data_IF_391511162119
#
_entry.id   IF_391511162119
#
_cell.length_a   1.000
_cell.length_b   1.000
_cell.length_c   1.000
_cell.angle_alpha   90.00
_cell.angle_beta   90.00
_cell.angle_gamma   90.00
#
_symmetry.space_group_name_H-M   'P 1'
#
loop_
_entity.id
_entity.type
_entity.pdbx_description
1 polymer ?
#
# COMPACT_ATOMS: atom_id res chain seq x y z
N UNK A 1 -14.02 2.88 -10.06
CA UNK A 1 -13.03 2.50 -9.93
C UNK A 1 -13.20 0.98 -9.08
N UNK A 2 -12.81 -0.25 -9.92
CA UNK A 2 -12.78 -1.64 -9.07
C UNK A 2 -11.59 -2.05 -8.92
N UNK A 3 -11.22 -2.21 -7.99
CA UNK A 3 -9.49 -2.39 -7.54
C UNK A 3 -9.71 -4.01 -7.12
N UNK A 4 -10.50 -4.79 -7.47
CA UNK A 4 -10.55 -6.62 -6.85
C UNK A 4 -10.92 -6.37 -5.45
N UNK A 5 -10.31 -7.30 -5.35
CA UNK A 5 -10.36 -7.87 -3.26
C UNK A 5 -8.92 -8.20 -2.91
N UNK A 6 -7.89 -8.58 -3.80
CA UNK A 6 -6.85 -8.89 -3.69
C UNK A 6 -6.07 -7.86 -4.97
N UNK A 7 -4.92 -7.61 -4.49
CA UNK A 7 -3.76 -6.44 -5.52
C UNK A 7 -2.52 -6.75 -5.39
N UNK A 8 -1.48 -6.39 -5.88
CA UNK A 8 0.15 -6.68 -5.57
C UNK A 8 0.75 -5.28 -5.00
N UNK A 9 1.40 -5.65 -4.11
CA UNK A 9 2.37 -4.08 -4.00
C UNK A 9 3.70 -4.72 -4.89
N UNK A 10 3.93 -3.61 -5.01
CA UNK A 10 5.56 -3.82 -6.27
C UNK A 10 6.55 -2.84 -5.69
N UNK A 11 7.30 -3.33 -5.00
CA UNK A 11 8.46 -2.65 -4.28
C UNK A 11 9.44 -1.94 -4.67
N UNK A 12 9.11 -0.10 -4.56
CA UNK A 12 10.30 0.94 -5.48
C UNK A 12 11.36 0.55 -5.23
N UNK A 13 11.89 -0.43 -4.71
CA UNK A 13 13.38 -0.67 -4.85
C UNK A 13 14.09 -1.80 -6.19
N UNK A 14 12.76 -2.19 -6.29
CA UNK A 14 12.71 -3.27 -7.66
C UNK A 14 12.79 -2.57 -8.97
N UNK A 15 14.10 -2.38 -9.63
CA UNK A 15 14.09 -1.50 -10.88
C UNK A 15 14.57 -2.27 -11.96
N UNK A 16 13.39 -3.22 -12.33
CA UNK A 16 13.51 -3.93 -13.43
C UNK A 16 13.65 -2.76 -14.70
N UNK A 17 14.64 -3.00 -15.45
CA UNK A 17 14.49 -2.16 -16.69
C UNK A 17 13.98 -2.45 -17.54
N UNK A 18 12.78 -1.58 -18.11
CA UNK A 18 12.16 -1.79 -19.68
C UNK A 18 10.99 -2.80 -19.38
N UNK A 19 11.05 -3.53 -20.55
CA UNK A 19 10.04 -4.75 -20.56
C UNK A 19 10.24 -5.70 -19.98
N UNK A 20 11.04 -5.90 -18.70
CA UNK A 20 10.38 -7.16 -18.39
C UNK A 20 9.67 -6.33 -17.01
N UNK A 21 9.25 -4.92 -16.65
CA UNK A 21 7.87 -4.44 -16.12
C UNK A 21 7.06 -4.95 -16.42
N UNK A 22 6.72 -4.86 -18.15
CA UNK A 22 5.66 -4.68 -18.75
C UNK A 22 5.19 -6.69 -18.67
N UNK A 23 5.76 -7.51 -18.85
CA UNK A 23 5.66 -8.80 -18.62
C UNK A 23 5.24 -9.48 -17.56
N UNK A 24 5.95 -8.83 -16.59
CA UNK A 24 5.66 -9.25 -15.08
C UNK A 24 4.44 -8.32 -14.80
N UNK A 25 3.53 -6.99 -15.39
CA UNK A 25 2.45 -6.51 -14.68
C UNK A 25 1.28 -7.31 -15.49
N UNK A 26 1.55 -7.50 -16.97
CA UNK A 26 0.78 -8.38 -17.64
C UNK A 26 0.33 -9.54 -17.52
N UNK A 27 1.20 -10.57 -17.09
CA UNK A 27 1.25 -11.83 -15.98
C UNK A 27 0.24 -11.64 -14.51
N UNK A 28 0.58 -10.88 -13.94
CA UNK A 28 0.09 -10.84 -12.52
C UNK A 28 -1.46 -10.19 -12.52
N UNK A 29 -2.02 -9.67 -13.60
CA UNK A 29 -3.29 -8.96 -14.45
C UNK A 29 -4.17 -10.76 -14.66
N UNK A 30 -3.22 -11.66 -15.36
CA UNK A 30 -3.44 -12.81 -16.17
C UNK A 30 -4.20 -13.97 -14.73
N UNK A 31 -2.97 -13.61 -13.78
CA UNK A 31 -3.36 -14.85 -12.53
C UNK A 31 -4.48 -14.37 -11.83
N UNK A 32 -5.17 -13.25 -12.12
CA UNK A 32 -6.38 -12.12 -11.48
C UNK A 32 -6.10 -11.29 -10.33
N UNK A 33 -4.97 -11.04 -10.47
CA UNK A 33 -4.60 -9.75 -9.67
C UNK A 33 -5.51 -8.36 -10.27
N UNK A 34 -6.34 -7.41 -9.07
CA UNK A 34 -7.31 -6.29 -9.52
C UNK A 34 -6.34 -5.13 -9.71
N UNK A 35 -5.21 -4.89 -8.92
CA UNK A 35 -4.40 -4.05 -8.79
C UNK A 35 -3.12 -3.98 -8.60
N UNK A 36 -2.39 -3.08 -9.19
CA UNK A 36 -1.19 -3.44 -9.08
C UNK A 36 -0.98 -1.80 -8.53
N UNK A 37 -0.51 -1.80 -7.36
CA UNK A 37 -0.14 -0.63 -6.06
C UNK A 37 1.54 -0.52 -6.49
N UNK A 38 2.41 0.59 -6.34
CA UNK A 38 3.60 0.73 -6.68
C UNK A 38 4.14 2.10 -5.80
N UNK A 39 4.99 2.38 -4.94
CA UNK A 39 6.03 3.46 -4.43
C UNK A 39 5.81 4.34 -5.36
N UNK A 40 5.13 5.44 -4.96
CA UNK A 40 5.25 7.18 -6.02
C UNK A 40 6.43 7.36 -5.71
N UNK A 41 7.41 7.45 -5.25
CA UNK A 41 9.03 7.44 -5.01
C UNK A 41 8.84 9.00 -5.13
N UNK A 42 10.68 9.39 -4.63
CA UNK A 42 10.65 10.81 -4.66
C UNK A 42 11.15 10.94 -5.90
N UNK A 43 10.93 10.71 -7.18
CA UNK A 43 10.98 10.67 -8.71
C UNK A 43 9.83 12.02 -9.43
N UNK A 44 10.01 12.65 -10.16
CA UNK A 44 9.15 13.77 -10.74
C UNK A 44 8.82 12.54 -11.84
N UNK A 45 9.14 11.27 -12.47
CA UNK A 45 8.76 10.64 -13.27
C UNK A 45 7.17 9.82 -12.99
N UNK A 46 6.44 10.44 -12.12
CA UNK A 46 5.15 9.61 -11.63
C UNK A 46 4.28 9.31 -13.12
N UNK A 47 4.05 9.69 -13.88
CA UNK A 47 3.78 9.41 -15.47
C UNK A 47 4.55 8.20 -15.89
N UNK A 48 5.57 8.32 -16.13
CA UNK A 48 6.40 6.93 -16.77
C UNK A 48 6.41 5.57 -16.22
N UNK A 49 6.50 5.87 -14.91
CA UNK A 49 6.32 4.83 -13.69
C UNK A 49 4.73 3.93 -13.99
N UNK A 50 3.88 4.65 -13.50
CA UNK A 50 3.15 4.70 -13.60
C UNK A 50 2.01 3.74 -14.87
N UNK A 51 2.40 4.88 -15.69
CA UNK A 51 2.18 4.95 -17.43
C UNK A 51 2.47 3.44 -17.91
N UNK A 52 3.42 2.95 -17.73
CA UNK A 52 4.39 1.54 -18.08
C UNK A 52 3.32 0.47 -17.65
N UNK A 53 3.23 0.53 -16.05
CA UNK A 53 2.09 -0.76 -15.32
C UNK A 53 0.52 -0.51 -16.80
N UNK A 54 0.19 0.54 -16.48
CA UNK A 54 -0.90 0.78 -17.49
C UNK A 54 -1.00 0.19 -18.51
N UNK A 55 0.05 0.50 -19.20
CA UNK A 55 0.33 0.01 -20.65
C UNK A 55 0.63 -1.27 -20.95
N UNK A 56 1.01 -2.43 -19.58
CA UNK A 56 1.17 -3.32 -19.56
C UNK A 56 -0.19 -4.03 -19.17
N UNK A 57 -0.78 -3.20 -18.74
CA UNK A 57 -2.86 -4.25 -18.33
C UNK A 57 -3.52 -3.78 -19.03
N UNK A 58 -4.97 -4.43 -18.67
CA UNK A 58 -6.44 -3.86 -19.87
C UNK A 58 -7.17 -3.96 -18.74
N UNK A 59 -7.03 -3.94 -17.75
CA UNK A 59 -8.10 -4.10 -16.85
C UNK A 59 -8.07 -3.71 -15.17
N UNK A 60 -6.53 -4.28 -14.98
CA UNK A 60 -5.85 -3.91 -13.64
C UNK A 60 -6.14 -2.39 -13.21
N UNK A 61 -6.29 -1.99 -12.68
CA UNK A 61 -6.20 -0.38 -11.43
C UNK A 61 -4.70 -0.34 -11.15
N UNK A 62 -4.15 0.86 -11.21
CA UNK A 62 -2.80 0.87 -10.83
C UNK A 62 -2.69 1.88 -9.89
N UNK A 63 -2.38 1.74 -8.89
CA UNK A 63 -2.31 3.13 -7.73
C UNK A 63 -0.69 3.18 -7.18
N UNK A 64 -0.52 4.35 -6.84
CA UNK A 64 0.39 4.90 -6.01
C UNK A 64 0.37 4.51 -4.60
N UNK A 65 1.43 4.01 -3.43
CA UNK A 65 1.84 3.50 -2.57
C UNK A 65 2.81 4.06 -2.06
N UNK A 66 2.88 5.37 -1.64
CA UNK A 66 2.23 6.44 -1.80
C UNK A 66 3.07 7.74 -2.68
N UNK A 67 2.28 8.56 -2.99
CA UNK A 67 3.18 9.84 -3.38
C UNK A 67 2.93 10.93 -2.21
N UNK A 68 4.35 11.27 -1.80
CA UNK A 68 5.04 11.84 -0.48
C UNK A 68 4.21 13.32 -0.88
N UNK A 69 3.41 13.91 -0.37
CA UNK A 69 3.17 15.55 -0.41
C UNK A 69 4.20 16.69 -0.04
N UNK A 70 5.57 15.48 0.36
CA UNK A 70 6.72 16.53 0.74
C UNK A 70 7.46 16.73 -0.42
N UNK A 71 7.53 16.29 -1.33
CA UNK A 71 8.29 15.80 -2.57
C UNK A 71 7.60 15.73 -3.95
N UNK A 72 6.99 15.88 -3.69
CA UNK A 72 5.89 16.11 -5.30
C UNK A 72 4.82 17.42 -5.22
N UNK A 73 5.20 18.37 -5.84
CA UNK A 73 4.00 19.76 -5.88
C UNK A 73 2.93 19.15 -6.43
N UNK A 74 1.61 19.65 -5.44
CA UNK A 74 0.39 19.29 -6.92
C UNK A 74 0.48 20.02 -7.71
N UNK A 75 1.13 21.06 -7.99
CA UNK A 75 0.99 21.54 -9.31
C UNK A 75 1.62 20.65 -10.59
N UNK A 76 2.72 19.90 -10.25
CA UNK A 76 3.38 18.82 -11.31
C UNK A 76 2.24 17.76 -10.74
N UNK A 77 1.74 16.96 -10.12
CA UNK A 77 0.83 16.08 -9.88
C UNK A 77 -0.16 16.28 -10.32
N UNK A 78 -0.95 17.10 -9.96
CA UNK A 78 -2.37 17.09 -10.86
C UNK A 78 -2.62 16.87 -12.79
N UNK A 79 -1.24 17.32 -13.22
CA UNK A 79 -1.07 17.40 -14.77
C UNK A 79 -0.99 15.49 -15.21
N UNK A 80 0.17 14.97 -14.65
CA UNK A 80 0.32 13.69 -14.40
C UNK A 80 -0.80 13.14 -14.07
N UNK A 81 -1.42 13.04 -13.06
CA UNK A 81 -2.91 12.45 -12.96
C UNK A 81 -4.10 12.60 -14.22
N UNK A 82 -4.31 13.54 -14.72
CA UNK A 82 -4.69 13.47 -15.57
C UNK A 82 -4.43 12.89 -16.96
N UNK A 83 -2.91 12.86 -17.19
CA UNK A 83 -2.32 12.22 -18.02
C UNK A 83 -2.60 10.85 -17.95
N UNK A 84 -2.57 10.03 -17.01
CA UNK A 84 -2.62 8.93 -16.61
C UNK A 84 -3.97 8.54 -16.81
N UNK A 85 -5.11 8.89 -15.62
CA UNK A 85 -6.51 8.85 -16.17
C UNK A 85 -6.91 8.82 -17.67
N UNK A 86 -6.36 9.64 -18.45
CA UNK A 86 -6.63 10.15 -20.36
C UNK A 86 -6.00 8.60 -20.86
N UNK A 87 -4.98 7.97 -20.28
CA UNK A 87 -3.95 7.27 -21.54
C UNK A 87 -4.89 5.28 -20.78
N UNK A 88 -5.53 5.77 -19.30
CA UNK A 88 -6.11 4.70 -19.01
C UNK A 88 -7.48 4.41 -18.48
N UNK A 89 -7.67 5.34 -19.22
CA UNK A 89 -9.15 5.25 -19.47
C UNK A 89 -9.87 5.52 -17.89
N UNK A 90 -9.41 5.73 -16.92
CA UNK A 90 -9.75 5.86 -15.40
C UNK A 90 -9.32 4.78 -14.49
N UNK A 91 -8.43 4.02 -14.83
CA UNK A 91 -7.53 2.80 -13.76
C UNK A 91 -6.60 3.74 -13.44
N UNK A 92 -6.35 5.09 -12.77
CA UNK A 92 -5.12 5.27 -12.44
C UNK A 92 -6.10 5.53 -10.84
N UNK A 93 -5.16 5.22 -9.81
CA UNK A 93 -5.26 5.53 -8.32
C UNK A 93 -4.04 6.41 -7.72
N UNK A 94 -4.28 7.29 -7.23
CA UNK A 94 -3.65 8.75 -6.61
C UNK A 94 -3.40 8.07 -5.28
N UNK A 95 -2.51 7.63 -4.40
CA UNK A 95 -2.30 7.11 -2.94
C UNK A 95 -1.49 8.40 -2.68
N UNK A 96 -1.96 9.01 -1.88
CA UNK A 96 -0.81 10.43 -1.12
C UNK A 96 -0.75 9.75 0.68
N UNK A 97 0.10 10.05 1.07
CA UNK A 97 0.66 10.42 2.67
C UNK A 97 1.52 10.97 2.61
N UNK A 98 1.95 11.42 4.15
CA UNK A 98 2.91 12.24 4.91
C UNK A 98 4.63 11.48 4.96
N UNK A 99 4.41 10.61 4.39
CA UNK A 99 5.77 9.85 4.37
C UNK A 99 5.94 9.49 5.93
N UNK A 100 7.68 9.64 6.26
CA UNK A 100 7.95 9.47 7.44
C UNK A 100 9.12 10.06 8.00
N UNK A 101 9.29 10.38 9.10
CA UNK A 101 10.23 11.83 9.81
C UNK A 101 11.85 11.52 9.36
N UNK A 102 12.06 10.51 9.71
CA UNK A 102 13.26 9.91 8.90
C UNK A 102 13.94 10.14 7.56
N UNK A 103 12.70 10.19 6.74
CA UNK A 103 12.58 10.41 5.30
C UNK A 103 12.77 11.98 4.59
N UNK A 104 12.14 12.47 5.65
CA UNK A 104 11.73 14.07 5.17
C UNK A 104 12.10 15.04 6.01
N UNK A 105 13.55 15.93 5.11
CA UNK A 105 13.72 17.09 5.72
C UNK A 105 12.72 18.28 6.21
N UNK A 106 12.75 18.73 7.70
CA UNK A 106 11.86 19.41 7.08
C UNK A 106 10.57 18.76 8.14
N UNK A 107 10.46 17.79 8.39
CA UNK A 107 8.72 17.22 8.59
C UNK A 107 8.29 17.92 9.98
N UNK A 108 7.26 18.55 9.76
CA UNK A 108 6.48 19.16 10.80
C UNK A 108 4.51 19.28 10.43
N UNK A 109 4.14 19.32 11.37
CA UNK A 109 3.08 19.02 11.41
C UNK A 109 2.20 18.19 9.91
N UNK A 110 2.50 17.15 10.22
CA UNK A 110 2.15 16.42 8.60
C UNK A 110 0.21 16.01 8.32
N UNK A 111 -0.01 15.97 9.48
CA UNK A 111 -1.51 16.26 9.41
C UNK A 111 -2.41 17.74 7.82
N UNK A 112 -1.35 18.52 8.77
CA UNK A 112 -1.51 19.72 8.64
C UNK A 112 -1.09 20.09 7.03
N UNK A 113 -0.52 19.77 6.81
CA UNK A 113 0.53 19.52 5.69
C UNK A 113 -0.57 19.10 4.59
N UNK A 114 -0.70 17.69 4.78
CA UNK A 114 -1.48 16.58 3.94
C UNK A 114 -2.96 17.17 3.75
N UNK A 115 -3.67 17.99 4.70
CA UNK A 115 -4.77 19.20 4.28
C UNK A 115 -4.50 19.94 3.33
N UNK A 116 -3.56 20.97 3.74
CA UNK A 116 -3.08 22.30 2.74
C UNK A 116 -2.86 21.69 1.37
N UNK A 117 -2.01 20.27 1.25
CA UNK A 117 -1.81 19.50 -0.09
C UNK A 117 -3.33 18.94 -0.96
N UNK A 118 -4.27 18.60 0.05
CA UNK A 118 -5.63 18.15 -0.69
C UNK A 118 -6.45 19.62 -1.19
N UNK A 119 -6.09 20.45 0.19
CA UNK A 119 -6.62 22.01 -0.91
C UNK A 119 -6.04 22.44 -2.07
N UNK A 120 -5.10 22.07 -1.98
CA UNK A 120 -4.01 22.83 -3.22
C UNK A 120 -4.72 22.00 -4.89
N UNK A 121 -5.01 20.81 -3.92
CA UNK A 121 -5.01 19.59 -5.48
C UNK A 121 -6.74 20.14 -5.78
N UNK A 122 -7.71 20.26 -5.04
CA UNK A 122 -9.34 20.56 -4.98
C UNK A 122 -8.98 21.86 -5.95
N UNK A 123 -8.57 22.87 -5.83
CA UNK A 123 -7.74 24.44 -6.73
C UNK A 123 -7.22 24.20 -7.81
N UNK A 124 -6.91 23.49 -8.49
CA UNK A 124 -6.50 22.83 -9.94
C UNK A 124 -7.54 22.87 -10.53
N UNK A 125 -7.11 23.22 -12.01
CA UNK A 125 -7.80 22.83 -13.46
C UNK A 125 -7.48 22.10 -14.56
N UNK A 126 -7.62 21.51 -14.57
CA UNK A 126 -8.80 20.43 -13.77
C UNK A 126 -8.31 19.63 -12.44
N UNK A 127 -9.39 19.71 -11.33
CA UNK A 127 -8.97 19.83 -10.01
C UNK A 127 -8.59 18.11 -10.29
N UNK A 128 -7.69 17.44 -8.87
CA UNK A 128 -7.63 16.12 -8.69
C UNK A 128 -8.90 15.51 -7.75
N UNK A 129 -10.49 14.81 -8.29
CA UNK A 129 -11.30 14.80 -7.38
C UNK A 129 -10.97 13.73 -6.46
N UNK A 130 -11.82 13.67 -5.45
CA UNK A 130 -12.04 13.07 -4.14
C UNK A 130 -11.34 11.48 -4.17
N UNK A 131 -12.66 10.56 -5.06
CA UNK A 131 -12.95 9.80 -5.87
C UNK A 131 -11.73 9.09 -6.67
N UNK A 132 -10.70 9.83 -6.78
CA UNK A 132 -9.35 9.45 -7.75
C UNK A 132 -8.01 9.44 -7.23
N UNK A 133 -7.98 9.47 -5.30
CA UNK A 133 -7.72 9.43 -4.57
C UNK A 133 -7.31 9.05 -2.89
N UNK A 134 -6.52 8.34 -3.06
CA UNK A 134 -7.19 7.26 -1.61
C UNK A 134 -5.34 7.91 -0.43
N UNK A 135 -5.84 7.90 0.92
CA UNK A 135 -4.76 8.39 1.99
C UNK A 135 -4.17 7.43 2.31
N UNK A 136 -2.98 7.44 2.94
CA UNK A 136 -2.17 6.69 3.82
C UNK A 136 -2.74 6.82 4.83
N UNK A 137 -2.82 6.31 6.16
CA UNK A 137 -4.01 6.23 6.80
C UNK A 137 -3.75 5.20 8.32
N UNK A 138 -3.07 5.81 9.11
CA UNK A 138 -3.05 4.67 10.31
C UNK A 138 -3.68 5.14 11.63
N UNK A 139 -3.80 6.49 12.08
CA UNK A 139 -4.62 6.93 13.26
C UNK A 139 -5.87 7.56 12.93
N UNK A 140 -6.86 7.74 13.68
CA UNK A 140 -8.05 8.06 13.80
C UNK A 140 -8.50 9.29 13.00
N UNK A 141 -7.79 10.01 13.53
CA UNK A 141 -8.08 11.84 12.51
C UNK A 141 -7.41 11.62 10.98
N UNK A 142 -6.38 10.79 10.82
CA UNK A 142 -5.78 10.65 8.83
C UNK A 142 -7.11 9.81 8.48
N UNK A 143 -7.81 9.08 9.07
CA UNK A 143 -8.71 8.07 8.36
C UNK A 143 -10.27 8.82 8.96
N UNK A 144 -10.39 9.89 9.41
CA UNK A 144 -11.60 10.62 9.12
C UNK A 144 -11.43 11.60 8.25
N UNK A 145 -10.39 11.88 7.60
CA UNK A 145 -9.76 12.95 6.69
C UNK A 145 -9.80 12.10 5.60
N UNK A 146 -9.68 11.22 5.35
CA UNK A 146 -9.80 9.85 4.19
C UNK A 146 -10.98 9.94 3.73
N UNK A 147 -11.95 9.57 4.39
CA UNK A 147 -13.49 9.52 4.92
C UNK A 147 -13.75 10.88 3.99
N UNK A 148 -13.51 11.64 4.51
CA UNK A 148 -14.16 13.05 4.14
C UNK A 148 -13.58 14.03 3.18
N UNK A 149 -12.38 13.57 2.65
CA UNK A 149 -11.59 13.76 1.62
C UNK A 149 -10.91 12.84 0.42
N UNK A 150 -11.14 11.85 0.29
CA UNK A 150 -10.39 11.26 -0.53
C UNK A 150 -11.65 9.62 -0.92
N UNK A 151 -11.49 8.98 -1.40
CA UNK A 151 -12.11 7.27 -2.09
C UNK A 151 -11.85 6.67 -0.89
N UNK A 152 -10.68 6.49 0.04
CA UNK A 152 -10.91 6.21 1.13
C UNK A 152 -9.04 6.11 1.99
N UNK A 153 -8.92 4.73 2.59
CA UNK A 153 -7.79 4.90 3.17
C UNK A 153 -6.89 3.55 3.07
N UNK A 154 -5.22 3.81 3.00
CA UNK A 154 -4.68 2.73 2.73
C UNK A 154 -3.50 2.57 3.72
N UNK A 155 -4.01 2.00 4.85
CA UNK A 155 -3.17 1.91 6.13
C UNK A 155 -1.96 0.68 5.42
N UNK A 156 -0.52 0.70 6.22
CA UNK A 156 0.32 0.10 5.77
C UNK A 156 0.93 -0.45 7.36
N UNK A 157 1.96 -1.81 7.15
CA UNK A 157 2.15 -2.20 8.72
C UNK A 157 1.35 -2.44 9.61
N UNK A 158 0.05 -3.11 9.44
CA UNK A 158 -0.96 -2.93 10.74
C UNK A 158 -1.58 -4.52 10.60
N UNK A 159 -1.94 -4.72 11.77
CA UNK A 159 -2.27 -5.71 12.51
C UNK A 159 -3.83 -5.89 12.03
N UNK A 160 -4.51 -7.20 11.91
CA UNK A 160 -6.16 -7.19 11.15
C UNK A 160 -7.46 -6.62 12.30
N UNK A 161 -6.52 -6.15 13.70
CA UNK A 161 -7.53 -5.86 14.87
C UNK A 161 -7.59 -3.74 14.20
N UNK A 162 -6.28 -3.71 13.66
CA UNK A 162 -6.42 -1.91 12.84
C UNK A 162 -7.37 -1.82 11.60
N UNK A 163 -7.15 -2.61 10.78
CA UNK A 163 -8.77 -3.19 9.73
C UNK A 163 -9.68 -3.10 10.00
N UNK A 164 -10.11 -4.00 11.52
CA UNK A 164 -11.42 -3.66 11.98
C UNK A 164 -11.63 -2.41 12.77
N UNK A 165 -10.79 -1.88 13.32
CA UNK A 165 -10.80 -0.51 13.99
C UNK A 165 -10.92 1.04 13.03
N UNK A 166 -10.41 0.39 11.37
CA UNK A 166 -10.15 1.24 10.69
C UNK A 166 -11.40 1.75 10.26
N UNK A 167 -12.17 0.31 9.72
CA UNK A 167 -13.53 0.06 8.89
C UNK A 167 -14.62 1.01 10.16
N UNK A 168 -14.09 0.59 11.24
CA UNK A 168 -15.52 1.38 12.87
C UNK A 168 -15.45 3.08 12.34
N UNK A 169 -14.12 3.36 11.94
CA UNK A 169 -13.41 5.30 11.84
C UNK A 169 -14.47 5.71 10.32
N UNK A 170 -13.94 5.11 9.03
CA UNK A 170 -14.41 4.97 7.84
C UNK A 170 -15.93 5.09 7.77
N UNK A 171 -15.91 4.45 8.90
CA UNK A 171 -17.80 3.93 7.94
C UNK A 171 -17.78 3.11 6.87
N UNK A 172 -19.41 3.39 6.14
CA UNK A 172 -19.57 2.69 5.32
C UNK A 172 -19.26 3.63 3.98
N UNK A 173 -18.77 3.27 3.30
CA UNK A 173 -18.52 3.59 1.34
C UNK A 173 -17.60 3.71 1.20
N UNK A 174 -16.37 4.64 1.91
CA UNK A 174 -15.23 4.69 1.45
C UNK A 174 -14.39 4.25 1.81
N UNK A 175 -13.38 3.44 0.76
CA UNK A 175 -12.47 2.32 0.67
C UNK A 175 -11.36 2.07 1.75
N UNK A 176 -11.54 0.74 2.01
CA UNK A 176 -10.46 0.39 2.77
C UNK A 176 -9.38 -0.74 2.32
N UNK A 177 -8.31 0.05 2.02
CA UNK A 177 -7.28 -1.03 1.44
C UNK A 177 -5.94 -1.13 2.33
N UNK A 178 -5.72 -1.79 3.31
CA UNK A 178 -4.55 -2.24 3.93
C UNK A 178 -3.52 -2.47 2.90
N UNK A 179 -2.00 -2.74 3.18
CA UNK A 179 -1.54 -3.74 2.86
C UNK A 179 -1.23 -4.49 3.74
N UNK A 180 -0.64 -5.93 3.21
CA UNK A 180 0.08 -6.82 4.45
C UNK A 180 0.74 -7.34 3.54
N UNK A 181 2.18 -7.56 4.15
CA UNK A 181 3.41 -8.09 3.94
C UNK A 181 3.00 -9.63 4.39
N UNK A 182 3.84 -10.36 3.34
CA UNK A 182 3.88 -11.85 3.91
C UNK A 182 4.91 -12.32 3.70
N UNK A 183 5.16 -13.64 3.74
CA UNK A 183 6.33 -14.35 3.71
C UNK A 183 5.97 -15.57 3.13
N UNK A 184 6.33 -15.94 2.60
CA UNK A 184 5.52 -17.32 1.47
C UNK A 184 7.51 -18.56 2.05
N UNK A 185 7.07 -18.62 3.22
CA UNK A 185 8.25 -19.90 3.81
C UNK A 185 7.63 -20.66 4.97
N UNK A 186 7.51 -21.80 4.86
CA UNK A 186 7.09 -22.84 5.86
C UNK A 186 8.50 -23.12 6.88
N UNK A 187 9.72 -23.36 6.94
CA UNK A 187 10.26 -22.90 8.04
C UNK A 187 10.29 -21.62 8.90
N UNK A 188 10.04 -21.62 10.41
CA UNK A 188 9.34 -20.72 10.96
C UNK A 188 10.86 -19.98 11.12
N UNK A 189 12.17 -20.19 11.04
CA UNK A 189 13.51 -19.65 11.52
C UNK A 189 13.28 -18.67 10.21
N UNK A 190 13.95 -19.22 9.02
CA UNK A 190 13.72 -18.35 8.11
C UNK A 190 12.44 -17.47 7.36
N UNK A 191 11.44 -17.76 8.18
CA UNK A 191 10.48 -17.07 7.77
C UNK A 191 10.12 -15.89 8.43
N UNK A 192 10.79 -16.01 9.75
CA UNK A 192 10.78 -14.69 11.24
C UNK A 192 12.22 -13.73 10.50
N UNK A 193 13.17 -14.67 9.85
CA UNK A 193 14.45 -13.53 9.78
C UNK A 193 14.00 -12.92 8.84
N UNK A 194 13.48 -13.07 8.26
CA UNK A 194 12.74 -12.24 6.71
C UNK A 194 12.36 -11.51 7.00
N UNK A 195 10.58 -11.60 8.17
CA UNK A 195 10.01 -10.80 8.34
C UNK A 195 10.74 -9.42 8.88
N UNK A 196 11.51 -10.22 9.81
CA UNK A 196 12.59 -9.31 10.79
C UNK A 196 13.37 -8.02 9.88
N UNK A 197 13.77 -8.52 9.02
CA UNK A 197 14.46 -7.70 7.84
C UNK A 197 13.32 -6.81 7.13
N UNK A 198 12.99 -6.87 6.70
CA UNK A 198 11.33 -5.81 6.26
C UNK A 198 10.98 -5.06 7.71
N UNK A 199 10.48 -5.69 8.39
CA UNK A 199 9.97 -4.90 9.79
C UNK A 199 11.28 -3.85 10.14
N UNK A 200 12.48 -4.06 10.08
CA UNK A 200 13.75 -2.89 10.52
C UNK A 200 13.43 -1.79 9.84
N UNK A 201 12.51 -1.68 8.72
CA UNK A 201 12.26 -0.71 8.09
C UNK A 201 11.31 0.44 8.64
N UNK A 202 10.49 0.04 9.40
CA UNK A 202 9.29 0.92 10.09
C UNK A 202 8.97 0.78 11.31
N UNK A 203 9.42 -0.58 12.09
CA UNK A 203 9.68 -0.54 13.90
C UNK A 203 10.66 0.96 14.32
N UNK A 204 11.82 1.40 13.48
CA UNK A 204 12.18 2.54 13.70
C UNK A 204 11.33 3.73 13.66
N UNK A 205 10.31 3.56 13.10
CA UNK A 205 9.64 5.29 12.55
C UNK A 205 7.79 5.23 13.62
N UNK A 206 8.15 6.26 14.77
CA UNK A 206 7.35 6.90 15.29
C UNK A 206 5.95 6.41 14.95
N UNK A 207 5.47 6.72 13.64
CA UNK A 207 3.97 6.43 13.37
C UNK A 207 3.48 5.20 13.41
N UNK A 208 4.15 3.94 12.77
CA UNK A 208 4.22 2.82 12.77
C UNK A 208 3.95 2.16 14.51
N UNK A 209 5.02 2.68 14.98
CA UNK A 209 5.38 2.51 16.80
C UNK A 209 4.19 2.40 17.43
N UNK A 210 3.71 4.20 18.08
CA UNK A 210 2.79 4.88 18.49
C UNK A 210 1.04 4.05 17.51
N UNK A 211 1.25 3.30 16.30
CA UNK A 211 -0.06 2.80 15.89
C UNK A 211 -0.09 1.54 16.57
N UNK A 212 1.06 0.93 16.28
CA UNK A 212 0.91 -0.85 16.91
C UNK A 212 0.72 -0.43 18.67
N UNK A 213 1.22 0.68 19.17
CA UNK A 213 0.88 0.69 20.70
C UNK A 213 -0.71 0.66 20.98
N UNK A 214 -1.37 1.54 20.01
CA UNK A 214 -2.60 1.35 20.32
C UNK A 214 -3.56 0.07 20.39
N UNK A 215 -2.95 -1.13 19.66
CA UNK A 215 -3.21 -2.28 19.39
C UNK A 215 -2.52 -3.18 20.85
N UNK A 216 -2.17 -2.57 21.57
CA UNK A 216 -1.55 -3.08 22.88
C UNK A 216 -0.38 -4.15 22.72
N UNK A 217 0.82 -3.88 21.47
CA UNK A 217 2.07 -4.16 21.40
C UNK A 217 2.93 -3.18 22.19
N UNK A 218 3.26 -3.28 22.89
CA UNK A 218 4.50 -2.73 24.36
C UNK A 218 5.96 -2.15 23.59
N UNK A 219 6.88 -2.12 24.50
CA UNK A 219 8.15 -2.05 23.64
C UNK A 219 8.92 -2.87 24.05
N UNK A 220 8.39 -4.62 24.47
CA UNK A 220 8.95 -5.46 24.44
C UNK A 220 8.42 -6.13 23.04
N UNK A 221 7.80 -5.43 22.74
CA UNK A 221 6.81 -5.98 21.55
C UNK A 221 8.00 -5.28 20.09
N UNK A 222 8.16 -4.25 20.37
CA UNK A 222 9.16 -3.73 19.14
C UNK A 222 10.36 -3.50 19.32
N UNK A 223 11.06 -3.29 20.50
CA UNK A 223 12.36 -3.61 20.54
C UNK A 223 13.22 -4.33 20.29
N UNK A 224 14.36 -4.62 19.44
CA UNK A 224 14.88 -6.34 19.36
C UNK A 224 14.67 -6.76 18.12
N UNK A 225 13.97 -6.04 17.06
CA UNK A 225 13.79 -6.45 16.21
C UNK A 225 12.43 -6.84 15.51
N UNK A 226 11.58 -6.72 16.65
CA UNK A 226 10.01 -7.18 17.03
C UNK A 226 9.58 -8.26 17.67
N UNK A 227 9.10 -8.92 18.18
CA UNK A 227 8.58 -9.88 19.06
C UNK A 227 7.83 -10.68 18.38
N UNK A 228 8.11 -12.22 18.23
CA UNK A 228 7.39 -12.88 17.62
C UNK A 228 5.78 -12.85 17.49
N UNK A 229 5.22 -12.35 18.68
CA UNK A 229 3.75 -12.04 18.68
C UNK A 229 3.92 -11.00 17.41
N UNK A 230 4.52 -9.69 17.57
CA UNK A 230 4.32 -8.95 16.50
C UNK A 230 4.55 -9.22 15.22
N UNK A 231 5.90 -9.65 15.03
CA UNK A 231 5.95 -10.16 13.19
C UNK A 231 4.94 -11.27 12.97
N UNK A 232 4.41 -11.99 13.49
CA UNK A 232 3.32 -13.01 13.02
C UNK A 232 2.17 -12.56 13.36
N UNK A 233 2.09 -10.93 13.92
CA UNK A 233 0.78 -10.31 13.72
C UNK A 233 0.38 -9.17 12.40
N UNK A 234 1.71 -9.42 12.08
CA UNK A 234 1.70 -7.54 11.39
C UNK A 234 2.26 -8.11 9.68
N UNK A 235 3.27 -9.41 9.88
CA UNK A 235 3.75 -10.20 8.51
C UNK A 235 3.15 -11.61 8.35
N UNK A 236 2.02 -12.34 7.86
CA UNK A 236 1.60 -13.70 7.97
C UNK A 236 3.03 -14.36 7.24
N UNK A 237 3.28 -15.81 7.64
CA UNK A 237 4.14 -16.84 6.87
C UNK A 237 3.66 -17.81 6.74
N UNK A 238 4.02 -18.59 5.74
CA UNK A 238 4.07 -19.68 5.79
C UNK A 238 3.78 -20.48 4.36
N UNK A 239 2.38 -21.57 4.07
CA UNK A 239 2.28 -22.28 2.72
C UNK A 239 0.84 -21.07 2.37
N UNK A 240 0.66 -21.48 1.11
CA UNK A 240 -0.26 -20.31 0.74
C UNK A 240 -1.35 -19.93 1.26
N UNK A 241 -1.77 -21.14 1.33
CA UNK A 241 -3.42 -21.76 2.23
C UNK A 241 -3.26 -20.54 3.97
N UNK A 242 -1.88 -20.87 4.34
CA UNK A 242 -1.73 -20.11 5.90
C UNK A 242 -1.81 -18.69 5.45
N UNK A 243 -1.08 -17.93 4.37
CA UNK A 243 -1.21 -16.85 3.96
C UNK A 243 -1.76 -16.56 3.62
N UNK A 244 -2.95 -17.19 2.31
CA UNK A 244 -4.30 -16.68 2.35
C UNK A 244 -5.76 -16.64 3.47
N UNK A 245 -5.56 -17.52 4.67
CA UNK A 245 -6.24 -17.23 5.48
C UNK A 245 -6.09 -15.95 6.44
N UNK A 246 -4.98 -15.67 6.54
CA UNK A 246 -4.38 -14.44 7.07
C UNK A 246 -4.40 -13.30 6.47
N UNK A 247 -4.87 -13.31 4.99
CA UNK A 247 -4.84 -12.17 4.03
C UNK A 247 -6.72 -12.16 4.40
N UNK A 248 -7.15 -12.70 3.55
CA UNK A 248 -8.74 -12.88 4.09
C UNK A 248 -9.11 -12.02 5.37
N UNK A 249 -8.35 -12.84 6.28
CA UNK A 249 -9.11 -12.01 7.76
C UNK A 249 -9.03 -10.19 7.73
N UNK A 250 -7.79 -9.65 6.86
CA UNK A 250 -8.37 -8.66 6.97
C UNK A 250 -9.77 -7.76 5.83
N UNK A 251 -9.86 -8.69 4.71
CA UNK A 251 -11.27 -8.73 4.22
C UNK A 251 -12.61 -8.97 5.35
N UNK A 252 -12.70 -9.94 6.07
CA UNK A 252 -13.53 -10.25 7.10
C UNK A 252 -13.38 -9.18 8.04
N UNK A 253 -12.36 -8.48 8.52
CA UNK A 253 -12.71 -7.21 9.46
C UNK A 253 -13.13 -5.90 8.72
N UNK A 254 -13.29 -6.00 7.35
CA UNK A 254 -14.18 -4.79 6.64
C UNK A 254 -12.74 -4.08 5.80
N UNK A 255 -12.12 -4.64 5.44
CA UNK A 255 -11.14 -4.19 4.00
C UNK A 255 -11.89 -4.50 2.95
N UNK A 256 -11.81 -3.95 1.72
CA UNK A 256 -12.62 -4.11 0.50
C UNK A 256 -11.61 -4.22 -0.51
N UNK A 257 -10.50 -4.45 -0.06
CA UNK A 257 -9.26 -4.67 -1.07
C UNK A 257 -8.21 -4.91 0.05
N UNK A 258 -7.70 -5.69 -0.27
CA UNK A 258 -5.80 -6.37 0.47
C UNK A 258 -4.80 -6.19 -0.62
N UNK A 259 -3.62 -4.78 -0.82
CA UNK A 259 -2.27 -5.24 -1.58
C UNK A 259 -1.32 -6.13 -0.48
N UNK A 260 -1.34 -7.11 -1.10
CA UNK A 260 -0.57 -8.11 -0.84
C UNK A 260 1.43 -7.73 -0.82
N UNK A 261 1.93 -7.59 -0.26
CA UNK A 261 3.16 -7.84 -0.30
C UNK A 261 4.30 -8.98 -0.01
N UNK A 262 4.67 -9.65 -1.27
CA UNK A 262 5.51 -10.65 -0.68
C UNK A 262 7.20 -10.38 -0.44
N UNK A 263 7.44 -10.91 0.36
CA UNK A 263 8.66 -10.32 1.01
C UNK A 263 9.43 -11.74 1.16
N UNK A 264 10.00 -11.21 0.30
CA UNK A 264 11.19 -12.75 -0.61
C UNK A 264 13.11 -11.99 -0.81
N UNK A 265 13.18 -10.80 0.19
CA UNK A 265 14.76 -10.49 -0.42
C UNK A 265 14.21 -9.40 -1.34
N UNK A 266 15.39 -8.82 -1.65
CA UNK A 266 15.03 -7.20 -2.30
C UNK A 266 15.96 -7.21 -3.93
N UNK A 267 15.70 -8.40 -4.30
CA UNK A 267 17.37 -9.12 -5.55
C UNK A 267 16.64 -9.00 -6.72
N UNK A 268 15.15 -9.66 -6.94
CA UNK A 268 14.36 -9.19 -7.89
C UNK A 268 13.14 -9.55 -7.80
N UNK A 269 11.72 -9.08 -8.29
CA UNK A 269 10.35 -9.26 -7.93
C UNK A 269 9.93 -10.51 -7.95
N UNK A 270 9.11 -11.09 -6.94
CA UNK A 270 8.72 -12.57 -6.61
C UNK A 270 7.84 -12.41 -7.07
N UNK A 271 7.92 -12.88 -8.08
CA UNK A 271 6.74 -13.36 -9.46
C UNK A 271 6.35 -14.74 -9.58
N UNK A 272 7.43 -15.81 -8.90
CA UNK A 272 6.91 -17.03 -8.93
C UNK A 272 6.17 -17.72 -7.21
N UNK A 273 6.73 -16.12 -6.17
CA UNK A 273 6.09 -16.35 -4.74
C UNK A 273 4.44 -16.07 -5.44
N UNK A 274 4.11 -14.83 -6.19
CA UNK A 274 2.87 -14.32 -6.78
C UNK A 274 1.85 -15.48 -7.49
N UNK A 275 2.61 -16.07 -8.29
CA UNK A 275 1.82 -17.62 -8.98
C UNK A 275 1.76 -18.51 -8.34
N UNK A 276 2.51 -18.52 -6.72
CA UNK A 276 1.98 -19.85 -6.17
C UNK A 276 0.74 -19.17 -5.19
N UNK A 277 0.82 -18.03 -4.70
CA UNK A 277 -0.20 -17.96 -4.02
C UNK A 277 -1.76 -17.29 -4.49
N UNK A 278 -1.76 -16.73 -5.83
CA UNK A 278 -2.54 -16.41 -6.89
C UNK A 278 -3.98 -17.58 -6.41
N UNK A 279 -3.93 -19.13 -6.48
CA UNK A 279 -4.85 -20.04 -6.55
C UNK A 279 -5.67 -19.81 -5.23
N UNK A 280 -4.81 -19.71 -3.72
CA UNK A 280 -5.20 -19.80 -2.22
C UNK A 280 -5.85 -18.25 -2.44
N UNK A 281 -5.51 -17.26 -2.75
CA UNK A 281 -5.57 -15.69 -2.44
C UNK A 281 -6.84 -15.38 -3.30
N UNK A 282 -7.20 -15.82 -5.04
CA UNK A 282 -8.27 -15.47 -5.76
C UNK A 282 -8.89 -16.32 -6.08
N UNK A 283 -8.85 -17.76 -5.58
CA UNK A 283 -9.99 -19.03 -5.60
C UNK A 283 -11.20 -18.68 -5.09
N UNK A 284 -12.33 -18.80 -5.08
CA UNK A 284 -13.47 -18.64 -4.65
C UNK A 284 -13.70 -19.58 -2.90
#
# INVERSE_FOLDING_TARGET
MELGRIGVWWSGSWRAAGDADHNVAGELESLGYGTLWSSGGFDPGLSSRFGRLLDATERATVASGIVSVWTAAPADVGPAVADLEARSGGRFLLGLGASHSSLVPGYARPYAHVVEYLDALDALDPPVPPERRILAALGPRMLELAAARAAGAHPYFVPVEHTARAREVLGRGPLLAPEVAVVLETDRTRALELARQYAAIYLPAPNYTNNLRRFGYGDADIEGGGSDRLIEAVIPWGDADAIARRVHEHLTAGADHVCVQVVAGFEKFPLDEYRALAPALLGD
#
